data_IF_317693188845
#
_entry.id   IF_317693188845
#
_cell.length_a   1.000
_cell.length_b   1.000
_cell.length_c   1.000
_cell.angle_alpha   90.00
_cell.angle_beta   90.00
_cell.angle_gamma   90.00
#
_symmetry.space_group_name_H-M   'P 1'
#
loop_
_entity.id
_entity.type
_entity.pdbx_description
1 polymer ?
#
# COMPACT_ATOMS: atom_id res chain seq x y z
N UNK A 1 -4.50 -17.91 -3.44
CA UNK A 1 -4.19 -16.48 -3.07
C UNK A 1 -4.51 -16.22 -1.21
N UNK A 2 -3.86 -15.28 -1.29
CA UNK A 2 -3.53 -14.59 0.42
C UNK A 2 -3.82 -12.88 0.03
N UNK A 3 -4.25 -12.62 0.91
CA UNK A 3 -4.40 -10.76 1.17
C UNK A 3 -3.49 -10.42 2.29
N UNK A 4 -3.52 -9.25 2.23
CA UNK A 4 -2.42 -8.74 3.40
C UNK A 4 -2.69 -7.06 2.89
N UNK A 5 -2.67 -6.76 5.07
CA UNK A 5 -2.96 -5.07 4.82
C UNK A 5 -1.97 -4.80 6.13
N UNK A 6 -1.42 -3.58 5.74
CA UNK A 6 -0.62 -2.79 6.81
C UNK A 6 -0.55 -1.23 7.00
N UNK A 7 -0.36 -0.67 8.15
CA UNK A 7 -0.85 0.38 7.85
C UNK A 7 0.58 1.17 8.41
N UNK A 8 0.88 2.51 7.72
CA UNK A 8 1.61 3.77 8.19
C UNK A 8 1.04 4.76 8.81
N UNK A 9 1.63 4.55 9.94
CA UNK A 9 0.44 5.58 10.95
C UNK A 9 1.64 7.13 10.99
N UNK A 10 0.59 7.89 11.34
CA UNK A 10 0.84 9.71 10.84
C UNK A 10 1.71 10.03 9.67
N UNK A 11 1.90 9.35 8.67
CA UNK A 11 2.50 9.78 7.24
C UNK A 11 1.43 9.68 6.14
N UNK A 12 2.01 11.22 6.20
CA UNK A 12 1.01 12.22 4.94
C UNK A 12 1.34 12.18 3.49
N UNK A 13 1.11 11.76 2.66
CA UNK A 13 1.82 11.82 1.31
C UNK A 13 0.69 11.93 -0.24
N UNK A 14 1.14 12.77 -1.21
CA UNK A 14 0.40 13.28 -2.08
C UNK A 14 -0.25 11.85 -3.22
N UNK A 15 -1.04 12.04 -3.75
CA UNK A 15 -1.63 10.88 -4.31
C UNK A 15 -0.94 9.94 -5.30
N UNK A 16 -0.23 11.17 -6.14
CA UNK A 16 0.61 11.03 -6.96
C UNK A 16 1.96 9.97 -7.27
N UNK A 17 2.38 10.07 -5.92
CA UNK A 17 3.49 9.61 -5.11
C UNK A 17 2.66 8.09 -4.48
N UNK A 18 1.33 8.07 -3.57
CA UNK A 18 0.81 6.82 -3.57
C UNK A 18 0.91 6.03 -4.58
N UNK A 19 -0.03 6.32 -5.90
CA UNK A 19 -0.10 6.07 -6.80
C UNK A 19 1.09 4.96 -7.18
N UNK A 20 2.69 5.76 -7.39
CA UNK A 20 3.65 5.30 -7.90
C UNK A 20 3.93 4.13 -7.12
N UNK A 21 4.13 4.02 -5.11
CA UNK A 21 4.33 3.47 -4.38
C UNK A 21 3.29 1.79 -4.73
N UNK A 22 1.99 1.84 -5.03
CA UNK A 22 1.00 1.04 -5.65
C UNK A 22 1.25 0.55 -6.85
N UNK A 23 1.72 0.98 -7.90
CA UNK A 23 2.12 0.18 -9.34
C UNK A 23 3.57 -0.32 -8.94
N UNK A 24 4.42 0.24 -7.88
CA UNK A 24 5.89 -0.61 -7.48
C UNK A 24 5.38 -1.21 -6.92
N UNK A 25 4.69 -1.88 -6.08
CA UNK A 25 4.45 -3.06 -5.61
C UNK A 25 3.67 -3.80 -6.57
N UNK A 26 2.77 -3.58 -6.91
CA UNK A 26 1.87 -4.60 -8.15
C UNK A 26 2.38 -5.10 -9.13
N UNK A 27 3.67 -4.45 -9.98
CA UNK A 27 4.78 -5.02 -10.67
C UNK A 27 5.75 -6.22 -9.96
N UNK A 28 5.82 -6.82 -8.75
CA UNK A 28 6.33 -7.65 -8.11
C UNK A 28 5.56 -9.00 -8.17
N UNK A 29 6.46 -10.01 -8.59
CA UNK A 29 6.16 -11.14 -9.82
C UNK A 29 5.60 -11.83 -8.43
N UNK A 30 4.24 -12.36 -8.48
CA UNK A 30 3.41 -12.79 -7.01
C UNK A 30 2.66 -12.01 -6.71
N UNK A 31 2.41 -10.33 -6.97
CA UNK A 31 1.42 -9.95 -6.82
C UNK A 31 0.30 -9.60 -7.70
N UNK A 32 -1.01 -9.79 -7.67
CA UNK A 32 -2.02 -9.49 -8.29
C UNK A 32 -2.94 -8.25 -7.94
N UNK A 33 -2.50 -8.06 -7.16
CA UNK A 33 -3.12 -6.47 -6.93
C UNK A 33 -2.69 -5.65 -5.70
N UNK A 34 -2.33 -4.24 -5.87
CA UNK A 34 -1.51 -3.06 -4.04
C UNK A 34 -2.47 -2.08 -4.75
N UNK A 35 -3.17 -1.56 -3.69
CA UNK A 35 -3.18 -0.31 -3.21
C UNK A 35 -3.07 0.09 -2.41
N UNK A 36 -2.64 1.34 -2.30
CA UNK A 36 -1.87 2.62 -0.85
C UNK A 36 -2.67 3.60 -1.24
N UNK A 37 -3.08 4.28 0.19
CA UNK A 37 -3.94 5.48 0.03
C UNK A 37 -4.47 5.99 1.36
N UNK A 38 -4.47 7.03 1.49
CA UNK A 38 -5.12 7.62 2.87
C UNK A 38 -6.22 6.93 3.60
N UNK A 39 -5.97 7.31 4.90
CA UNK A 39 -7.19 6.45 5.88
C UNK A 39 -8.30 6.92 5.92
N UNK A 40 -9.13 8.06 4.85
CA UNK A 40 -9.83 8.86 4.43
C UNK A 40 -11.44 7.62 4.48
N UNK A 41 -12.73 8.40 5.21
CA UNK A 41 -13.99 7.65 5.52
C UNK A 41 -14.03 7.15 3.98
N UNK A 42 -13.77 8.03 2.84
CA UNK A 42 -14.28 7.07 1.68
C UNK A 42 -13.11 6.04 1.06
N UNK A 43 -11.95 6.28 1.40
CA UNK A 43 -11.08 5.11 1.14
C UNK A 43 -11.23 3.55 2.34
N UNK A 44 -11.39 4.23 3.36
CA UNK A 44 -12.26 3.17 4.12
C UNK A 44 -13.27 2.41 3.98
N UNK A 45 -13.83 2.72 3.25
CA UNK A 45 -15.35 2.63 2.27
C UNK A 45 -15.12 1.27 1.21
N UNK A 46 -13.89 1.97 0.54
CA UNK A 46 -12.65 1.17 -0.81
C UNK A 46 -12.37 -0.09 -0.35
N UNK A 47 -11.72 -0.10 0.90
CA UNK A 47 -11.18 -1.56 1.65
C UNK A 47 -12.20 -2.35 1.51
N UNK A 48 -13.16 -2.03 2.94
CA UNK A 48 -14.07 -2.75 3.01
C UNK A 48 -14.57 -3.38 1.94
N UNK A 49 -15.16 -2.84 0.58
CA UNK A 49 -15.59 -3.51 -0.31
C UNK A 49 -14.42 -4.65 -1.24
N UNK A 50 -13.40 -4.16 -0.44
CA UNK A 50 -12.46 -5.19 -1.45
C UNK A 50 -11.78 -6.71 -0.28
N UNK A 51 -12.43 -6.64 0.57
CA UNK A 51 -12.84 -7.53 1.78
C UNK A 51 -11.82 -7.61 2.80
N UNK A 52 -11.17 -5.90 2.98
CA UNK A 52 -10.43 -5.69 4.19
C UNK A 52 -11.71 -5.89 5.15
N UNK A 53 -11.45 -6.01 6.40
CA UNK A 53 -12.25 -6.36 7.58
C UNK A 53 -12.04 -5.07 8.12
N UNK A 54 -13.51 -5.04 8.63
CA UNK A 54 -13.55 -3.02 9.11
C UNK A 54 -12.96 -3.34 10.31
N UNK A 55 -12.31 -4.36 11.36
CA UNK A 55 -11.67 -4.25 12.06
C UNK A 55 -10.45 -4.48 12.22
N UNK A 56 -9.94 -4.06 10.74
CA UNK A 56 -8.78 -3.92 10.66
C UNK A 56 -8.08 -2.79 10.53
N UNK A 57 -9.07 -1.70 10.34
CA UNK A 57 -8.82 -0.29 9.59
C UNK A 57 -9.77 0.38 10.49
N UNK A 58 -10.29 0.39 11.77
CA UNK A 58 -10.92 0.96 12.58
C UNK A 58 -10.50 1.75 13.31
N UNK A 59 -9.18 1.76 13.55
CA UNK A 59 -8.82 2.50 14.00
C UNK A 59 -7.52 3.98 12.91
N UNK A 60 -7.72 3.35 12.01
CA UNK A 60 -7.09 4.07 10.83
C UNK A 60 -7.75 6.19 10.70
N UNK A 61 -6.61 6.50 10.61
CA UNK A 61 -7.21 7.97 10.80
C UNK A 61 -6.73 8.76 9.11
N UNK A 62 -7.59 9.78 8.97
CA UNK A 62 -6.69 10.71 7.42
C UNK A 62 -5.14 10.34 7.34
N UNK A 63 -4.74 10.47 8.51
CA UNK A 63 -3.05 11.15 8.44
C UNK A 63 -2.39 9.68 8.60
N UNK A 64 -3.03 8.53 8.43
CA UNK A 64 -2.72 7.25 8.09
C UNK A 64 -2.45 6.59 6.72
N UNK A 65 -1.77 5.97 6.36
CA UNK A 65 -1.55 5.65 4.73
C UNK A 65 -2.11 3.77 4.98
N UNK A 66 -2.67 2.96 4.33
CA UNK A 66 -2.83 2.07 4.12
C UNK A 66 -2.57 1.24 3.00
N UNK A 67 -1.71 0.11 3.02
CA UNK A 67 -1.20 -0.83 2.43
C UNK A 67 -2.29 -1.79 1.91
N UNK A 68 -2.78 -2.21 1.23
CA UNK A 68 -3.25 -3.58 0.86
C UNK A 68 -2.94 -4.33 -0.22
N UNK A 69 -2.44 -5.73 -0.41
CA UNK A 69 -2.00 -6.16 -1.33
C UNK A 69 -2.76 -7.30 -1.09
N UNK A 70 -2.73 -8.22 -2.81
CA UNK A 70 -3.67 -9.45 -3.23
C UNK A 70 -2.44 -10.44 -3.42
N UNK A 71 -2.12 -11.50 -3.46
CA UNK A 71 -1.22 -12.18 -4.16
C UNK A 71 -1.04 -13.61 -3.57
N UNK A 72 0.07 -14.16 -3.83
CA UNK A 72 0.77 -15.68 -3.84
C UNK A 72 1.11 -15.20 -1.99
N UNK A 73 0.77 -16.37 -1.13
CA UNK A 73 0.93 -16.11 0.20
C UNK A 73 2.61 -15.36 0.52
N UNK A 74 3.42 -16.01 0.31
CA UNK A 74 4.92 -16.30 0.48
C UNK A 74 4.96 -14.51 -0.01
N UNK A 75 5.08 -13.88 -1.58
CA UNK A 75 4.95 -12.65 -2.25
C UNK A 75 4.56 -11.78 -1.13
N UNK A 76 3.14 -11.91 -0.75
CA UNK A 76 2.07 -11.16 0.37
C UNK A 76 3.48 -11.07 1.33
N UNK A 77 3.71 -12.08 1.94
CA UNK A 77 3.86 -11.37 3.57
C UNK A 77 5.68 -10.62 3.05
N UNK A 78 6.63 -11.23 2.36
CA UNK A 78 7.36 -10.82 1.82
C UNK A 78 7.61 -9.25 1.98
N UNK A 79 6.45 -8.99 0.63
CA UNK A 79 6.28 -7.28 1.11
C UNK A 79 5.82 -6.25 1.78
N UNK A 80 4.84 -7.32 2.66
CA UNK A 80 4.40 -6.65 4.28
C UNK A 80 6.07 -6.38 4.60
N UNK A 81 6.68 -7.66 5.11
CA UNK A 81 8.13 -6.96 5.88
C UNK A 81 9.07 -6.20 5.13
N UNK A 82 8.76 -5.94 4.14
CA UNK A 82 9.94 -5.07 3.11
C UNK A 82 9.03 -3.81 2.87
N UNK A 83 7.92 -3.44 3.30
CA UNK A 83 6.82 -2.53 2.76
C UNK A 83 7.56 -0.55 2.54
N UNK A 84 8.47 -0.21 3.62
CA UNK A 84 9.13 0.73 3.67
C UNK A 84 10.05 1.14 2.76
N UNK A 85 10.48 -0.11 1.67
CA UNK A 85 11.66 0.33 0.41
C UNK A 85 11.00 1.09 -0.29
N UNK A 86 9.57 1.03 -1.03
CA UNK A 86 8.50 1.97 -1.93
C UNK A 86 8.65 3.25 -1.33
N UNK A 87 8.84 3.92 0.20
CA UNK A 87 8.45 5.13 0.87
C UNK A 87 9.93 5.53 1.35
N UNK A 88 10.99 5.05 0.46
CA UNK A 88 11.77 5.66 0.15
C UNK A 88 12.31 6.31 -0.93
N UNK A 89 12.25 7.79 -1.23
CA UNK A 89 12.54 8.14 -2.31
C UNK A 89 13.74 7.86 -2.68
N UNK A 90 13.39 6.83 -3.96
CA UNK A 90 15.14 6.71 -4.66
C UNK A 90 15.41 8.25 -5.38
N UNK A 91 15.97 9.46 -5.21
CA UNK A 91 16.23 10.08 -6.26
C UNK A 91 16.70 9.41 -6.88
N UNK A 92 16.22 9.44 -8.01
CA UNK A 92 16.11 9.17 -9.59
C UNK A 92 17.36 10.40 -9.86
N UNK A 93 18.28 10.25 -9.74
CA UNK A 93 19.84 10.61 -10.38
C UNK A 93 19.22 10.52 -12.01
N UNK A 94 18.87 11.43 -12.49
CA UNK A 94 18.84 11.73 -14.35
C UNK A 94 20.23 11.31 -14.55
N UNK A 95 19.78 10.06 -15.42
CA UNK A 95 20.80 9.25 -15.97
C UNK A 95 20.67 10.86 -17.08
N UNK A 96 22.01 11.16 -17.37
CA UNK A 96 22.10 11.95 -18.56
C UNK A 96 21.86 11.43 -19.50
N UNK A 97 20.88 12.38 -20.19
CA UNK A 97 21.21 12.06 -22.09
C UNK A 97 21.53 13.84 -22.64
#
# INVERSE_FOLDING_TARGET
MSTGVTIKKNSYFDSVFLMQVAKGISDEPGIDQAIVLMGTENNKTLLIKMGVKEKEIDSVSSNDVVIFIKGSKSQVDLVLDNVDRWFTRKITSLKTR
#
